data_IF_657810361506
#
_entry.id   IF_657810361506
#
_cell.length_a   1.000
_cell.length_b   1.000
_cell.length_c   1.000
_cell.angle_alpha   90.00
_cell.angle_beta   90.00
_cell.angle_gamma   90.00
#
_symmetry.space_group_name_H-M   'P 1'
#
loop_
_entity.id
_entity.type
_entity.pdbx_description
1 polymer ?
#
# COMPACT_ATOMS: atom_id res chain seq x y z
N UNK A 1 21.90 -30.15 -41.93
CA UNK A 1 21.06 -28.67 -41.36
C UNK A 1 21.03 -29.17 -40.10
N UNK A 2 21.33 -28.39 -38.67
CA UNK A 2 20.78 -28.27 -37.40
C UNK A 2 19.92 -27.37 -37.07
N UNK A 3 19.55 -27.56 -35.62
CA UNK A 3 18.22 -26.33 -35.23
C UNK A 3 19.18 -25.37 -34.62
N UNK A 4 19.12 -24.05 -35.04
CA UNK A 4 19.81 -23.00 -34.05
C UNK A 4 18.56 -22.29 -33.15
N UNK A 5 19.50 -22.96 -31.68
CA UNK A 5 18.22 -22.81 -30.76
C UNK A 5 19.31 -21.28 -30.19
N UNK A 6 18.11 -19.87 -30.22
CA UNK A 6 17.97 -19.15 -29.32
C UNK A 6 17.62 -18.85 -28.48
N UNK A 7 18.87 -19.01 -27.58
CA UNK A 7 19.20 -18.49 -25.97
C UNK A 7 18.41 -17.50 -25.87
N UNK A 8 17.34 -17.13 -25.42
CA UNK A 8 16.70 -15.77 -24.75
C UNK A 8 17.74 -15.59 -23.34
N UNK A 9 18.58 -14.49 -23.70
CA UNK A 9 19.34 -14.01 -22.31
C UNK A 9 18.10 -13.71 -21.15
N UNK A 10 17.63 -14.05 -20.52
CA UNK A 10 16.96 -13.81 -18.95
C UNK A 10 17.47 -12.81 -18.67
N UNK A 11 16.31 -11.54 -18.70
CA UNK A 11 17.33 -10.45 -18.26
C UNK A 11 17.81 -10.20 -16.98
N UNK A 12 18.99 -9.65 -16.88
CA UNK A 12 19.75 -10.11 -15.82
C UNK A 12 19.28 -8.92 -14.19
N UNK A 13 18.70 -9.93 -12.79
CA UNK A 13 18.09 -9.48 -12.06
C UNK A 13 19.24 -8.41 -11.27
N UNK A 14 20.66 -8.34 -11.52
CA UNK A 14 21.58 -7.87 -11.03
C UNK A 14 21.22 -5.90 -11.77
N UNK A 15 20.68 -6.05 -13.03
CA UNK A 15 20.67 -4.21 -13.15
C UNK A 15 19.12 -4.10 -12.91
N UNK A 16 18.33 -4.39 -12.65
CA UNK A 16 17.16 -3.93 -11.75
C UNK A 16 17.56 -3.23 -10.24
N UNK A 17 18.43 -3.97 -9.87
CA UNK A 17 18.68 -3.55 -8.69
C UNK A 17 19.71 -2.65 -8.32
N UNK A 18 20.81 -2.53 -9.92
CA UNK A 18 21.90 -1.04 -9.94
C UNK A 18 20.92 0.00 -9.99
N UNK A 19 19.91 0.08 -10.92
CA UNK A 19 19.16 1.12 -11.14
C UNK A 19 18.57 1.67 -9.81
N UNK A 20 17.73 0.48 -9.26
CA UNK A 20 16.69 1.07 -7.89
C UNK A 20 18.24 1.62 -6.35
N UNK A 21 19.67 0.92 -7.03
CA UNK A 21 20.49 2.06 -5.73
C UNK A 21 20.56 3.04 -6.11
N UNK A 22 21.03 3.57 -7.63
CA UNK A 22 21.19 4.74 -8.31
C UNK A 22 20.27 5.42 -7.87
N UNK A 23 19.14 4.99 -7.96
CA UNK A 23 17.29 5.84 -7.53
C UNK A 23 17.51 6.62 -6.16
N UNK A 24 17.89 5.83 -5.60
CA UNK A 24 18.24 5.81 -4.38
C UNK A 24 18.79 7.24 -3.78
N UNK A 25 20.23 6.63 -4.14
CA UNK A 25 21.28 7.79 -4.13
C UNK A 25 21.16 9.00 -4.89
N UNK A 26 20.33 9.35 -5.85
CA UNK A 26 20.00 10.01 -6.48
C UNK A 26 19.08 11.13 -5.51
N UNK A 27 17.85 10.22 -4.98
CA UNK A 27 16.87 11.08 -4.48
C UNK A 27 17.44 11.36 -2.57
N UNK A 28 18.21 10.47 -2.91
CA UNK A 28 19.31 10.51 -1.02
C UNK A 28 19.54 12.56 -1.30
N UNK A 29 20.22 12.54 -2.56
CA UNK A 29 20.73 13.81 -2.57
C UNK A 29 19.66 14.97 -2.94
N UNK A 30 18.90 14.66 -3.38
CA UNK A 30 17.64 15.35 -3.59
C UNK A 30 17.16 16.03 -2.42
N UNK A 31 16.74 15.05 -1.39
CA UNK A 31 16.48 15.26 -0.15
C UNK A 31 17.08 16.10 0.90
N UNK A 32 18.50 15.80 0.84
CA UNK A 32 19.84 16.08 1.38
C UNK A 32 19.58 18.04 1.47
N UNK A 33 19.46 18.13 -0.40
CA UNK A 33 19.73 19.46 -0.78
C UNK A 33 18.37 20.53 -0.87
N UNK A 34 17.10 19.56 -1.25
CA UNK A 34 15.75 20.23 -1.34
C UNK A 34 14.91 19.71 -0.14
N UNK A 35 15.21 20.10 1.33
CA UNK A 35 14.22 19.87 2.29
C UNK A 35 13.52 21.06 2.13
N UNK A 36 11.76 20.93 1.20
CA UNK A 36 10.92 22.02 1.31
C UNK A 36 10.93 22.35 2.97
N UNK A 37 10.24 23.35 2.76
CA UNK A 37 9.54 23.76 3.94
C UNK A 37 8.52 22.63 4.27
N UNK A 38 9.14 21.48 4.62
CA UNK A 38 8.30 20.99 5.06
C UNK A 38 7.29 20.69 6.14
N UNK A 39 6.01 20.67 5.73
CA UNK A 39 4.99 20.73 6.26
C UNK A 39 5.22 20.77 8.25
N UNK A 40 4.62 21.31 8.60
CA UNK A 40 5.09 21.23 10.30
C UNK A 40 4.16 19.59 10.65
N UNK A 41 3.29 18.58 10.18
CA UNK A 41 3.42 17.44 10.13
C UNK A 41 4.40 16.43 9.68
N UNK A 42 6.01 16.75 9.40
CA UNK A 42 7.18 16.13 9.36
C UNK A 42 7.96 15.83 10.34
N UNK A 43 7.55 16.38 11.51
CA UNK A 43 8.48 16.68 12.50
C UNK A 43 7.84 15.79 13.26
N UNK A 44 8.41 14.10 13.54
CA UNK A 44 7.56 13.17 14.71
C UNK A 44 6.61 12.14 14.32
N UNK A 45 7.27 11.06 14.20
CA UNK A 45 6.44 9.95 14.02
C UNK A 45 4.72 9.64 15.45
N UNK A 46 5.77 10.25 16.09
CA UNK A 46 5.00 9.92 17.71
C UNK A 46 3.23 11.20 17.70
N UNK A 47 3.58 12.30 16.82
CA UNK A 47 3.15 13.81 16.82
C UNK A 47 1.83 13.44 16.25
N UNK A 48 1.49 12.68 15.69
CA UNK A 48 0.33 11.84 14.66
C UNK A 48 -0.06 10.46 14.97
N UNK A 49 0.21 10.32 15.69
CA UNK A 49 -0.66 8.88 16.52
C UNK A 49 -1.88 9.51 17.04
N UNK A 50 -2.88 9.70 15.96
CA UNK A 50 -4.49 9.21 16.83
C UNK A 50 -4.46 8.05 17.15
N UNK A 51 -4.05 7.56 18.37
CA UNK A 51 -4.38 6.16 19.41
C UNK A 51 -5.67 6.21 19.65
N UNK A 52 -6.80 6.95 19.98
CA UNK A 52 -8.32 6.93 20.29
C UNK A 52 -8.97 6.68 18.39
N UNK A 53 -9.01 5.17 18.52
CA UNK A 53 -9.50 4.49 17.61
C UNK A 53 -11.07 4.53 18.09
N UNK A 54 -12.00 5.81 17.63
CA UNK A 54 -13.76 5.66 18.30
C UNK A 54 -14.06 4.46 17.84
N UNK A 55 -15.21 4.25 18.42
CA UNK A 55 -16.51 3.05 18.20
C UNK A 55 -16.68 2.76 16.51
N UNK A 56 -16.46 4.01 15.71
CA UNK A 56 -16.79 3.57 14.20
C UNK A 56 -15.57 2.96 13.57
N UNK A 57 -14.50 3.42 14.16
CA UNK A 57 -13.19 2.62 13.61
C UNK A 57 -13.09 1.47 14.43
N UNK A 58 -13.08 0.80 15.20
CA UNK A 58 -13.46 -0.33 15.74
C UNK A 58 -14.33 -1.15 14.37
N UNK A 59 -15.68 -0.71 14.52
CA UNK A 59 -16.44 -1.26 13.36
C UNK A 59 -16.16 -1.52 11.87
N UNK A 60 -15.77 -0.34 11.84
CA UNK A 60 -14.50 -0.78 10.32
C UNK A 60 -13.82 -1.68 10.46
N UNK A 61 -12.42 -1.69 11.37
CA UNK A 61 -11.87 -2.52 11.53
C UNK A 61 -12.48 -4.05 11.71
N UNK A 62 -13.04 -4.29 12.41
CA UNK A 62 -13.88 -5.83 12.52
C UNK A 62 -14.89 -5.93 11.64
N UNK A 63 -15.15 -5.46 10.64
CA UNK A 63 -16.37 -5.56 9.32
C UNK A 63 -15.78 -6.05 8.10
N UNK A 64 -13.95 -5.30 8.02
CA UNK A 64 -13.40 -5.01 7.26
C UNK A 64 -12.36 -6.59 6.96
N UNK A 65 -11.77 -6.94 8.50
CA UNK A 65 -11.26 -7.75 8.68
C UNK A 65 -11.79 -9.20 8.66
N UNK A 66 -13.25 -9.16 8.99
CA UNK A 66 -14.56 -10.16 8.87
C UNK A 66 -14.35 -10.72 7.30
N UNK A 67 -14.84 -9.82 6.70
CA UNK A 67 -15.37 -9.84 5.43
C UNK A 67 -13.63 -10.39 4.52
N UNK A 68 -12.45 -9.62 4.62
CA UNK A 68 -11.65 -10.29 4.25
C UNK A 68 -11.37 -11.82 4.69
N UNK A 69 -11.60 -12.49 6.05
CA UNK A 69 -11.45 -13.66 6.24
C UNK A 69 -12.48 -14.65 5.88
N UNK A 70 -13.54 -14.12 5.46
CA UNK A 70 -14.76 -14.81 4.86
C UNK A 70 -14.89 -15.25 3.34
N UNK A 71 -13.18 -15.08 2.70
CA UNK A 71 -13.46 -14.57 0.89
C UNK A 71 -11.72 -15.46 1.01
N UNK A 72 -11.90 -16.43 0.26
CA UNK A 72 -10.38 -17.11 -0.52
C UNK A 72 -10.04 -16.32 -1.68
N UNK A 73 -10.38 -15.59 -2.22
CA UNK A 73 -9.62 -14.54 -2.96
C UNK A 73 -9.11 -13.64 -2.45
N UNK A 74 -9.44 -13.44 -1.57
CA UNK A 74 -8.28 -12.44 -0.73
C UNK A 74 -8.00 -12.60 0.69
N UNK A 75 -8.09 -13.53 1.27
CA UNK A 75 -6.83 -14.20 2.11
C UNK A 75 -5.65 -14.54 0.88
N UNK A 76 -6.09 -14.87 0.10
CA UNK A 76 -5.12 -15.03 -1.13
C UNK A 76 -3.78 -14.00 -1.64
N UNK A 77 -4.81 -13.16 -1.77
CA UNK A 77 -4.14 -11.34 -1.97
C UNK A 77 -3.64 -10.73 -1.12
N UNK A 78 -4.36 -11.20 0.28
CA UNK A 78 -3.44 -10.70 1.66
C UNK A 78 -2.43 -11.30 2.62
N UNK A 79 -2.35 -12.64 2.07
CA UNK A 79 -1.21 -13.57 2.08
C UNK A 79 0.08 -12.84 1.68
N UNK A 80 1.09 -12.00 2.61
CA UNK A 80 2.33 -12.02 1.86
C UNK A 80 3.77 -12.80 2.46
N UNK A 81 3.03 -13.97 3.02
CA UNK A 81 4.17 -15.41 3.22
C UNK A 81 5.14 -15.14 2.24
N UNK A 82 5.00 -14.82 0.73
CA UNK A 82 5.82 -15.59 -0.50
C UNK A 82 6.62 -14.33 -1.04
N UNK A 83 5.55 -13.05 -0.24
CA UNK A 83 6.44 -11.71 -0.73
C UNK A 83 7.42 -11.29 -0.10
N UNK A 84 8.62 -10.79 -1.09
CA UNK A 84 9.74 -10.09 -0.65
C UNK A 84 9.83 -8.46 -0.11
N UNK A 85 10.14 -8.25 1.10
CA UNK A 85 10.22 -6.93 1.58
C UNK A 85 10.47 -6.29 0.11
N UNK A 86 11.55 -6.41 -0.31
CA UNK A 86 11.91 -5.51 -1.61
C UNK A 86 10.66 -5.16 -2.70
N UNK A 87 10.45 -6.37 -3.62
CA UNK A 87 9.19 -6.39 -4.22
C UNK A 87 7.57 -5.44 -3.59
N UNK A 88 7.48 -5.97 -2.29
CA UNK A 88 6.81 -5.15 -1.48
C UNK A 88 6.84 -3.21 -1.62
N UNK A 89 7.62 -3.43 -0.97
CA UNK A 89 8.55 -1.67 -0.88
C UNK A 89 8.35 -1.38 -2.09
N UNK A 90 9.17 -1.62 -3.32
CA UNK A 90 8.83 -1.07 -4.81
C UNK A 90 7.52 -0.89 -5.02
N UNK A 91 6.50 -2.06 -5.33
CA UNK A 91 5.36 -2.06 -5.65
C UNK A 91 4.79 -0.76 -4.99
N UNK A 92 4.67 -0.52 -3.23
CA UNK A 92 4.13 0.53 -2.90
C UNK A 92 4.50 2.09 -3.11
N UNK A 93 5.67 2.25 -3.75
CA UNK A 93 6.94 3.38 -4.04
C UNK A 93 5.83 3.69 -5.55
N UNK A 94 5.78 2.20 -6.37
CA UNK A 94 5.32 2.49 -8.30
C UNK A 94 4.26 3.32 -8.20
N UNK A 95 3.45 2.47 -7.07
CA UNK A 95 1.59 2.48 -7.09
C UNK A 95 1.72 3.84 -6.67
N UNK A 96 2.03 4.30 -5.16
CA UNK A 96 1.85 5.46 -4.76
C UNK A 96 2.12 6.44 -5.93
N UNK A 97 3.00 6.66 -6.42
CA UNK A 97 3.61 7.71 -7.48
C UNK A 97 2.53 7.99 -8.74
N UNK A 98 2.19 6.49 -9.03
CA UNK A 98 1.57 6.85 -10.20
C UNK A 98 -0.14 7.51 -9.23
N UNK A 99 -0.67 7.23 -8.32
CA UNK A 99 -1.82 7.80 -7.96
C UNK A 99 -1.52 8.91 -7.30
N UNK A 100 -0.25 9.60 -6.85
CA UNK A 100 -0.27 10.50 -6.28
C UNK A 100 0.12 11.66 -7.74
N UNK A 101 0.79 11.42 -8.47
CA UNK A 101 0.48 11.94 -9.71
C UNK A 101 -0.80 12.56 -10.54
N UNK A 102 -1.77 11.16 -10.50
CA UNK A 102 -2.75 11.68 -10.44
C UNK A 102 -4.08 12.39 -9.77
N UNK A 103 -3.57 12.01 -8.82
CA UNK A 103 -4.32 13.31 -7.38
C UNK A 103 -3.47 14.42 -7.56
N UNK A 104 -2.76 14.97 -8.59
CA UNK A 104 -2.14 16.31 -8.70
C UNK A 104 -1.29 16.75 -7.48
N UNK A 105 -0.44 15.89 -6.54
CA UNK A 105 0.72 16.10 -5.93
C UNK A 105 1.54 16.71 -6.35
N UNK A 106 1.77 17.79 -5.90
CA UNK A 106 3.03 19.01 -6.14
C UNK A 106 4.50 18.44 -6.22
N UNK A 107 4.46 17.36 -5.55
CA UNK A 107 5.87 16.28 -5.26
C UNK A 107 5.25 14.89 -4.86
N UNK A 108 4.99 13.97 -6.02
CA UNK A 108 4.62 13.07 -6.30
C UNK A 108 5.38 11.19 -5.60
N UNK A 109 6.97 11.76 -6.47
CA UNK A 109 8.10 11.20 -5.67
C UNK A 109 8.21 11.12 -4.02
N UNK A 110 7.88 12.33 -3.67
CA UNK A 110 8.40 12.32 -2.29
C UNK A 110 7.56 11.93 -1.38
N UNK A 111 6.35 12.04 -1.91
CA UNK A 111 5.25 11.36 -0.88
C UNK A 111 4.97 9.92 -1.08
N UNK A 112 5.62 9.32 -2.25
CA UNK A 112 5.55 7.83 -2.50
C UNK A 112 7.00 7.19 -2.03
N UNK A 113 7.95 8.38 -1.83
CA UNK A 113 8.80 7.57 -1.10
C UNK A 113 8.46 7.33 0.26
N UNK A 114 7.89 8.31 1.14
CA UNK A 114 7.20 8.70 2.50
C UNK A 114 6.62 7.54 2.71
N UNK A 115 5.83 7.12 2.10
CA UNK A 115 4.90 6.06 2.09
C UNK A 115 5.29 4.80 2.07
N UNK A 116 6.71 4.23 0.77
CA UNK A 116 7.26 2.87 0.85
C UNK A 116 8.70 3.04 1.74
N UNK A 117 9.05 3.74 2.29
CA UNK A 117 10.22 3.61 2.99
C UNK A 117 10.04 2.60 4.47
N UNK A 118 9.06 3.08 5.07
CA UNK A 118 8.43 2.46 6.29
C UNK A 118 8.24 1.03 5.90
N UNK A 119 7.56 0.74 4.86
CA UNK A 119 7.97 -1.05 4.48
C UNK A 119 9.26 -1.34 4.42
N UNK A 120 10.38 -0.96 3.69
CA UNK A 120 11.85 -1.54 3.22
C UNK A 120 12.43 -1.82 4.81
N UNK A 121 11.78 -0.22 5.73
CA UNK A 121 12.67 -0.50 7.21
C UNK A 121 11.99 -1.83 8.15
N UNK A 122 10.68 -1.94 8.25
CA UNK A 122 9.80 -2.45 8.63
C UNK A 122 9.26 -3.81 8.39
N UNK A 123 9.12 -4.20 7.47
CA UNK A 123 8.21 -5.51 6.83
C UNK A 123 9.15 -6.71 7.35
N UNK A 124 8.63 -7.04 8.27
CA UNK A 124 9.11 -9.07 8.63
C UNK A 124 7.92 -9.84 8.47
N UNK A 125 8.22 -10.72 7.39
CA UNK A 125 7.08 -11.69 6.86
C UNK A 125 5.60 -11.30 7.54
N UNK A 126 4.86 -10.38 7.27
CA UNK A 126 3.70 -9.84 8.05
C UNK A 126 2.46 -11.10 7.86
N UNK A 127 2.43 -11.52 9.18
CA UNK A 127 0.76 -12.48 9.27
C UNK A 127 -0.14 -11.87 8.39
N UNK A 128 -1.13 -12.53 7.65
CA UNK A 128 -2.06 -12.13 7.71
C UNK A 128 -3.32 -10.89 7.72
N UNK A 129 -3.39 -11.41 9.51
CA UNK A 129 -3.71 -10.19 9.61
C UNK A 129 -3.15 -9.05 10.14
N UNK A 130 -1.72 -8.44 10.13
CA UNK A 130 -0.92 -7.27 10.35
C UNK A 130 -1.06 -6.54 8.76
N UNK A 131 -1.74 -7.33 8.03
CA UNK A 131 -1.94 -6.41 6.66
C UNK A 131 -3.34 -6.01 6.00
N UNK A 132 -4.24 -6.77 6.94
CA UNK A 132 -5.33 -6.20 7.35
C UNK A 132 -5.81 -4.90 7.72
N UNK A 133 -5.07 -5.30 9.33
CA UNK A 133 -5.27 -4.23 10.27
C UNK A 133 -4.19 -2.70 9.26
N UNK A 134 -2.81 -2.91 8.75
CA UNK A 134 -2.30 -2.03 8.19
C UNK A 134 -3.56 -1.20 7.22
N UNK A 135 -3.93 -2.32 6.06
CA UNK A 135 -5.08 -1.54 5.13
C UNK A 135 -6.09 -1.01 5.66
N UNK A 136 -6.68 -1.44 6.85
CA UNK A 136 -7.57 -1.14 7.38
C UNK A 136 -7.84 0.49 8.38
N UNK A 137 -6.21 0.25 8.86
CA UNK A 137 -5.89 1.51 9.67
C UNK A 137 -5.49 2.71 9.11
N UNK A 138 -4.85 2.18 7.74
CA UNK A 138 -5.07 3.60 6.62
C UNK A 138 -5.86 4.55 6.12
N UNK A 139 -7.18 3.87 6.00
CA UNK A 139 -8.53 3.72 5.98
C UNK A 139 -9.11 4.60 6.72
N UNK A 140 -8.87 4.33 7.71
CA UNK A 140 -9.97 4.69 9.05
C UNK A 140 -9.21 6.24 9.23
N UNK A 141 -7.71 6.00 9.51
CA UNK A 141 -7.27 7.73 9.47
C UNK A 141 -7.74 8.38 9.02
N UNK A 142 -7.62 7.90 7.48
CA UNK A 142 -7.42 8.79 6.60
C UNK A 142 -9.01 9.24 6.75
N UNK A 143 -10.05 8.68 6.42
CA UNK A 143 -11.82 8.76 6.74
C UNK A 143 -12.14 9.66 7.57
N UNK A 144 -11.59 9.36 8.79
CA UNK A 144 -11.92 9.94 10.36
C UNK A 144 -11.14 11.49 9.92
N UNK A 145 -9.91 11.40 9.55
CA UNK A 145 -9.28 13.33 9.21
C UNK A 145 -10.34 13.76 8.31
N UNK A 146 -10.76 13.05 7.79
CA UNK A 146 -11.88 13.95 6.15
C UNK A 146 -13.33 13.81 7.07
N UNK A 147 -13.31 13.45 8.03
CA UNK A 147 -14.53 13.57 8.68
C UNK A 147 -15.95 13.03 8.02
N UNK A 148 -15.67 12.09 7.49
CA UNK A 148 -16.31 10.73 6.10
C UNK A 148 -16.92 9.74 7.15
N UNK A 149 -15.74 9.35 8.33
CA UNK A 149 -15.56 7.96 8.96
C UNK A 149 -16.82 8.71 9.97
N UNK A 150 -18.02 7.80 10.38
CA UNK A 150 -19.08 8.27 11.48
C UNK A 150 -19.45 6.49 12.10
N UNK A 151 -20.10 6.71 13.20
CA UNK A 151 -20.73 5.39 13.61
C UNK A 151 -21.50 4.84 12.65
N UNK A 152 -22.51 5.39 12.46
CA UNK A 152 -23.63 5.10 11.24
C UNK A 152 -23.17 4.97 9.98
N UNK A 153 -22.27 5.11 9.80
CA UNK A 153 -21.09 4.85 8.06
C UNK A 153 -20.14 3.54 8.05
N UNK A 154 -19.84 3.34 9.33
CA UNK A 154 -18.60 2.82 8.99
C UNK A 154 -18.48 1.26 8.70
N UNK A 155 -19.26 0.51 9.03
CA UNK A 155 -19.64 -0.37 8.26
C UNK A 155 -19.98 -0.52 6.99
N UNK A 156 -20.72 0.94 6.27
CA UNK A 156 -20.74 0.76 5.08
C UNK A 156 -20.14 0.70 4.18
N UNK A 157 -18.96 2.01 4.45
CA UNK A 157 -17.67 2.33 4.57
C UNK A 157 -16.43 1.06 4.22
N UNK A 158 -16.80 -0.28 5.14
CA UNK A 158 -15.37 -1.16 5.20
C UNK A 158 -16.26 -2.37 4.36
N UNK A 159 -17.36 -2.00 3.87
CA UNK A 159 -18.19 -3.34 3.03
C UNK A 159 -17.67 -2.47 2.10
N UNK A 160 -17.93 -1.26 1.40
CA UNK A 160 -17.58 -0.61 0.15
C UNK A 160 -15.83 -0.80 -0.01
N UNK A 161 -15.37 -0.79 0.53
CA UNK A 161 -13.95 -0.82 0.57
C UNK A 161 -13.54 -2.03 0.04
N UNK A 162 -13.92 -3.21 1.09
CA UNK A 162 -14.25 -4.52 0.92
C UNK A 162 -14.27 -5.23 -0.97
N UNK A 163 -15.30 -4.44 -1.26
CA UNK A 163 -16.04 -4.69 -2.34
C UNK A 163 -15.45 -4.55 -3.44
N UNK A 164 -14.58 -2.94 -2.92
CA UNK A 164 -13.33 -2.63 -4.02
C UNK A 164 -12.39 -3.36 -4.72
N UNK A 165 -11.87 -4.13 -3.31
CA UNK A 165 -10.57 -5.66 -3.92
C UNK A 165 -11.33 -6.31 -4.27
N UNK A 166 -12.53 -6.71 -3.93
CA UNK A 166 -13.51 -8.07 -4.71
C UNK A 166 -13.30 -7.88 -5.69
N UNK A 167 -14.16 -6.26 -6.17
CA UNK A 167 -14.30 -6.41 -7.83
C UNK A 167 -12.77 -6.65 -8.72
N UNK A 168 -11.85 -6.23 -8.25
CA UNK A 168 -10.25 -6.13 -9.06
C UNK A 168 -9.99 -7.67 -8.87
N UNK A 169 -10.21 -8.37 -7.24
CA UNK A 169 -9.25 -9.27 -7.62
C UNK A 169 -10.54 -10.70 -8.91
N UNK A 170 -11.09 -10.15 -8.84
CA UNK A 170 -12.81 -11.54 -9.92
C UNK A 170 -11.91 -11.05 -11.08
N UNK A 171 -11.89 -9.71 -11.48
CA UNK A 171 -11.74 -9.44 -12.93
C UNK A 171 -9.52 -9.24 -13.18
N UNK A 172 -9.46 -9.57 -12.00
CA UNK A 172 -7.48 -10.09 -12.49
C UNK A 172 -7.77 -11.54 -12.43
N UNK A 173 -9.00 -12.50 -12.16
CA UNK A 173 -8.61 -13.74 -11.83
C UNK A 173 -9.40 -14.41 -13.00
N UNK A 174 -9.96 -13.53 -13.64
CA UNK A 174 -10.94 -14.37 -14.93
C UNK A 174 -10.11 -15.42 -15.79
N UNK A 175 -9.48 -16.26 -15.80
CA UNK A 175 -9.20 -17.49 -16.34
C UNK A 175 -8.79 -17.64 -17.84
N UNK A 176 -9.57 -16.71 -18.84
CA UNK A 176 -8.98 -15.89 -20.14
C UNK A 176 -7.48 -15.39 -19.68
N UNK A 177 -7.16 -14.89 -19.31
CA UNK A 177 -6.01 -14.25 -19.02
C UNK A 177 -4.41 -15.30 -18.19
N UNK A 178 -5.01 -16.10 -18.16
CA UNK A 178 -3.90 -16.59 -17.25
C UNK A 178 -3.01 -18.07 -17.78
N UNK A 179 -1.59 -17.57 -18.17
CA UNK A 179 -0.61 -18.53 -18.80
C UNK A 179 0.58 -18.44 -18.36
N UNK A 180 1.31 -17.90 -17.07
CA UNK A 180 2.11 -17.53 -16.29
C UNK A 180 1.76 -17.16 -15.01
N UNK A 181 2.74 -18.30 -14.23
CA UNK A 181 3.25 -17.89 -12.80
C UNK A 181 3.49 -16.15 -12.56
N UNK A 182 3.88 -15.76 -13.68
CA UNK A 182 4.69 -14.01 -13.27
C UNK A 182 3.16 -13.40 -13.50
N UNK A 183 2.15 -13.53 -13.57
CA UNK A 183 1.06 -12.73 -13.41
C UNK A 183 0.08 -12.93 -12.34
N UNK A 184 0.61 -14.31 -11.56
CA UNK A 184 -0.18 -14.14 -10.21
C UNK A 184 0.30 -13.34 -9.13
N UNK A 185 1.74 -13.11 -9.33
CA UNK A 185 2.10 -11.83 -8.31
C UNK A 185 1.78 -10.80 -8.76
N UNK A 186 1.27 -10.32 -10.14
CA UNK A 186 0.57 -9.23 -10.49
C UNK A 186 -0.53 -9.20 -10.05
N UNK A 187 -1.08 -10.17 -10.02
CA UNK A 187 -2.76 -10.14 -9.44
C UNK A 187 -3.20 -9.35 -7.81
N UNK A 188 -2.09 -9.69 -7.57
CA UNK A 188 -1.85 -9.43 -5.43
C UNK A 188 -1.52 -8.05 -6.02
N UNK A 189 -0.36 -7.48 -6.36
CA UNK A 189 -0.81 -6.00 -6.34
C UNK A 189 -1.67 -5.18 -6.89
N UNK A 190 -1.88 -5.44 -8.35
CA UNK A 190 -2.58 -4.61 -8.79
C UNK A 190 -4.20 -4.69 -7.76
N UNK A 191 -4.61 -5.71 -7.09
CA UNK A 191 -6.12 -5.83 -6.64
C UNK A 191 -5.60 -4.74 -5.30
N UNK A 192 -4.31 -5.46 -4.60
CA UNK A 192 -4.19 -4.02 -3.33
C UNK A 192 -3.84 -2.98 -3.90
N UNK A 193 -3.19 -2.22 -4.78
CA UNK A 193 -3.08 -1.19 -5.61
C UNK A 193 -4.33 -0.54 -5.58
N UNK A 194 -5.27 -0.76 -6.65
CA UNK A 194 -6.45 -0.76 -7.71
C UNK A 194 -7.57 -1.06 -6.23
N UNK A 195 -7.67 -1.51 -6.14
CA UNK A 195 -8.72 -1.83 -4.99
C UNK A 195 -9.12 -0.75 -3.98
N UNK A 196 -7.47 0.12 -3.41
CA UNK A 196 -7.43 0.97 -2.33
C UNK A 196 -8.09 2.47 -3.37
N UNK A 197 -7.50 2.52 -4.55
CA UNK A 197 -7.80 3.55 -5.37
C UNK A 197 -9.36 3.64 -6.19
N UNK A 198 -9.55 2.93 -6.53
CA UNK A 198 -11.17 2.48 -6.70
C UNK A 198 -12.03 3.12 -5.37
N UNK A 199 -11.71 2.53 -4.66
CA UNK A 199 -12.34 3.15 -3.39
C UNK A 199 -12.07 4.29 -2.81
N UNK A 200 -10.97 4.88 -2.70
CA UNK A 200 -10.37 6.16 -2.59
C UNK A 200 -11.35 7.52 -3.87
N UNK A 201 -11.44 7.03 -4.95
CA UNK A 201 -11.69 8.03 -5.69
C UNK A 201 -13.17 7.35 -5.88
N UNK A 202 -14.19 6.93 -5.34
CA UNK A 202 -15.53 6.87 -5.50
C UNK A 202 -16.03 7.01 -3.96
N UNK A 203 -14.98 7.26 -3.28
CA UNK A 203 -16.04 8.00 -1.84
C UNK A 203 -15.33 9.79 -1.41
N UNK A 204 -14.06 9.48 -1.60
CA UNK A 204 -13.32 10.95 -1.35
C UNK A 204 -13.12 12.35 -2.55
N UNK A 205 -13.28 13.28 -2.92
CA UNK A 205 -12.54 13.93 -3.74
C UNK A 205 -11.58 14.51 -3.43
N UNK A 206 -10.18 13.63 -4.22
CA UNK A 206 -9.19 14.22 -3.84
C UNK A 206 -8.58 15.37 -4.09
N UNK A 207 -7.72 16.39 -3.30
CA UNK A 207 -6.96 17.09 -3.72
C UNK A 207 -5.36 16.89 -3.84
N UNK A 208 -4.53 17.94 -4.49
CA UNK A 208 -3.29 17.62 -3.88
C UNK A 208 -2.87 17.12 -2.41
N UNK A 209 -3.03 18.07 -1.40
CA UNK A 209 -3.23 18.06 -0.27
C UNK A 209 -3.62 16.29 0.20
N UNK A 210 -4.59 16.31 0.48
CA UNK A 210 -5.71 14.89 0.56
C UNK A 210 -4.30 13.63 -0.40
N UNK A 211 -4.05 13.96 -1.31
CA UNK A 211 -2.99 12.53 -1.70
C UNK A 211 -1.89 12.92 -0.72
N UNK A 212 -0.96 13.80 -0.89
CA UNK A 212 0.12 13.80 0.06
C UNK A 212 -0.03 13.48 1.87
N UNK A 213 -0.98 13.58 2.28
CA UNK A 213 -1.65 12.89 3.78
C UNK A 213 -1.71 11.59 3.37
N UNK A 214 -2.45 11.10 2.45
CA UNK A 214 -2.98 9.74 2.49
C UNK A 214 -1.55 8.80 2.43
N UNK A 215 -0.12 9.12 1.95
CA UNK A 215 1.02 8.43 1.83
C UNK A 215 1.94 8.75 2.97
N UNK A 216 1.56 9.89 4.43
CA UNK A 216 1.91 9.70 5.32
C UNK A 216 1.13 8.63 6.01
N UNK A 217 -0.02 8.55 6.08
CA UNK A 217 -0.59 8.09 6.82
C UNK A 217 -0.57 6.54 6.45
N UNK A 218 -0.52 6.04 5.41
CA UNK A 218 0.43 4.90 5.04
C UNK A 218 1.48 4.42 5.17
N UNK A 219 2.20 5.39 5.44
CA UNK A 219 3.57 5.38 6.25
C UNK A 219 3.59 4.90 7.77
N UNK A 220 3.01 5.65 8.18
CA UNK A 220 2.46 5.76 9.32
C UNK A 220 2.19 4.53 10.19
N UNK A 221 0.91 4.17 9.04
CA UNK A 221 0.51 2.61 9.58
C UNK A 221 1.12 1.42 9.53
N UNK A 222 2.22 1.35 8.78
CA UNK A 222 3.53 0.44 8.91
C UNK A 222 4.03 0.98 10.02
N UNK A 223 4.45 1.63 10.66
CA UNK A 223 5.33 1.70 11.42
C UNK A 223 5.02 1.55 13.14
N UNK A 224 3.62 1.52 13.11
CA UNK A 224 2.65 1.22 13.92
C UNK A 224 2.79 -0.02 13.85
N UNK A 225 2.32 -0.89 13.28
CA UNK A 225 2.17 -2.21 13.21
C UNK A 225 3.12 -2.77 13.29
N UNK A 226 4.47 -2.18 13.21
CA UNK A 226 5.39 -2.86 13.32
C UNK A 226 5.98 -2.76 14.89
N UNK A 227 5.78 -1.21 15.48
CA UNK A 227 5.81 -1.15 16.70
C UNK A 227 5.48 -1.72 17.42
N UNK A 228 3.97 -2.48 17.58
CA UNK A 228 3.02 -3.48 18.10
C UNK A 228 3.62 -4.87 17.67
N UNK A 229 3.62 -4.80 16.74
CA UNK A 229 3.76 -6.42 16.28
C UNK A 229 4.99 -6.94 16.04
N UNK A 230 6.12 -6.03 16.12
CA UNK A 230 7.39 -6.56 15.21
C UNK A 230 8.15 -7.57 15.77
N UNK A 231 9.24 -8.34 15.28
CA UNK A 231 10.17 -9.44 15.91
C UNK A 231 10.39 -8.62 17.46
N UNK A 232 9.98 -9.40 18.38
CA UNK A 232 10.24 -9.13 20.01
C UNK A 232 9.54 -8.71 20.78
N UNK A 233 8.08 -8.22 20.34
CA UNK A 233 6.97 -8.19 21.15
C UNK A 233 6.09 -9.97 21.27
N UNK A 234 6.66 -10.46 21.00
CA UNK A 234 5.72 -12.13 21.37
C UNK A 234 6.78 -12.79 22.13
#
# INVERSE_FOLDING_TARGET
MGPLLLKVKKPNVSIKAQLYTQTLDKLNKVIKNKRPNLSPWANNPKDVIVTEVGPSAETFLSVFAEAVKASDILIQIFDMSRVSVQEYSQFIYEYSLLSQQSWGSKHPEIASEFGARPVAQNFYNFPLESLIRITANIMIRFLHYEGILKEQNAKILALAYIKSYENVAKTCNDESQQTTNLKKSNCQYETLGKGFTNFVNSNVEMTPEKAWRLAIDFGNSFTLESIEHGPGNY
#
